data_IF_826509180469
#
_entry.id   IF_826509180469
#
_cell.length_a   1.000
_cell.length_b   1.000
_cell.length_c   1.000
_cell.angle_alpha   90.00
_cell.angle_beta   90.00
_cell.angle_gamma   90.00
#
_symmetry.space_group_name_H-M   'P 1'
#
loop_
_entity.id
_entity.type
_entity.pdbx_description
1 polymer ?
#
# COMPACT_ATOMS: atom_id res chain seq x y z
N UNK A 1 -12.98 10.01 5.88
CA UNK A 1 -13.45 8.86 5.47
C UNK A 1 -13.16 8.88 3.77
N UNK A 2 -12.24 8.60 3.35
CA UNK A 2 -12.11 8.75 1.64
C UNK A 2 -11.91 7.05 1.24
N UNK A 3 -13.18 6.66 1.08
CA UNK A 3 -12.70 5.82 -0.69
C UNK A 3 -12.44 4.57 -0.29
N UNK A 4 -12.73 4.26 0.68
CA UNK A 4 -12.36 1.93 0.87
C UNK A 4 -12.84 1.48 -0.48
N UNK A 5 -14.13 2.02 -1.16
CA UNK A 5 -14.43 1.26 -2.18
C UNK A 5 -13.31 1.82 -3.56
N UNK A 6 -13.10 2.79 -4.02
CA UNK A 6 -11.73 3.35 -4.58
C UNK A 6 -10.61 2.59 -4.54
N UNK A 7 -10.02 2.07 -3.69
CA UNK A 7 -8.96 1.53 -3.01
C UNK A 7 -9.62 0.26 -3.35
N UNK A 8 -10.42 -0.70 -3.50
CA UNK A 8 -10.60 -1.84 -3.60
C UNK A 8 -10.39 -1.96 -4.85
N UNK A 9 -11.09 -0.80 -6.15
CA UNK A 9 -11.46 -1.12 -7.34
C UNK A 9 -9.66 -0.84 -8.27
N UNK A 10 -9.23 -0.01 -7.85
CA UNK A 10 -7.42 0.19 -7.84
C UNK A 10 -6.57 -1.14 -7.65
N UNK A 11 -7.05 -2.21 -6.79
CA UNK A 11 -6.25 -3.22 -6.17
C UNK A 11 -6.79 -4.60 -7.31
N UNK A 12 -7.80 -4.39 -7.93
CA UNK A 12 -8.31 -5.27 -8.77
C UNK A 12 -7.92 -6.04 -10.29
N UNK A 13 -6.87 -6.81 -10.43
CA UNK A 13 -6.74 -7.45 -10.99
C UNK A 13 -7.14 -7.97 -12.17
N UNK A 14 -8.68 -7.79 -12.22
CA UNK A 14 -9.78 -7.89 -13.03
C UNK A 14 -9.71 -6.88 -14.22
N UNK A 15 -9.38 -5.85 -13.74
CA UNK A 15 -9.39 -4.81 -14.97
C UNK A 15 -7.78 -5.38 -16.13
N UNK A 16 -6.97 -5.95 -15.73
CA UNK A 16 -5.93 -5.93 -16.56
C UNK A 16 -6.19 -7.21 -17.32
N UNK A 17 -7.20 -7.60 -17.24
CA UNK A 17 -7.75 -8.82 -18.48
C UNK A 17 -7.68 -10.45 -17.35
N UNK A 18 -6.87 -10.50 -16.30
CA UNK A 18 -6.86 -11.67 -15.27
C UNK A 18 -8.32 -11.84 -14.72
N UNK A 19 -8.36 -12.89 -14.37
CA UNK A 19 -10.01 -13.78 -13.99
C UNK A 19 -9.19 -13.96 -12.63
N UNK A 20 -10.01 -13.80 -11.97
CA UNK A 20 -9.24 -13.70 -10.49
C UNK A 20 -10.21 -14.57 -9.79
N UNK A 21 -10.68 -15.73 -9.28
CA UNK A 21 -11.57 -16.60 -8.82
C UNK A 21 -11.00 -17.49 -7.51
N UNK A 22 -11.91 -17.57 -6.61
CA UNK A 22 -11.74 -18.21 -5.36
C UNK A 22 -11.63 -17.57 -4.09
N UNK A 23 -11.31 -16.24 -4.40
CA UNK A 23 -11.17 -14.77 -3.34
C UNK A 23 -12.19 -15.49 -1.94
N UNK A 24 -13.45 -16.26 -2.15
CA UNK A 24 -14.30 -16.88 -1.12
C UNK A 24 -14.47 -18.34 -0.74
N UNK A 25 -15.09 -19.18 0.40
CA UNK A 25 -15.54 -20.08 0.06
C UNK A 25 -15.74 -20.54 1.40
N UNK A 26 -16.57 -21.36 1.68
CA UNK A 26 -16.92 -22.16 2.91
C UNK A 26 -15.66 -23.17 3.44
N UNK A 27 -15.18 -23.44 4.20
CA UNK A 27 -14.35 -24.34 5.03
C UNK A 27 -15.19 -26.11 4.17
N UNK A 28 -16.38 -26.15 5.21
CA UNK A 28 -17.32 -27.07 4.57
C UNK A 28 -18.22 -27.16 3.91
N UNK A 29 -18.40 -28.15 3.50
CA UNK A 29 -20.30 -28.65 2.59
C UNK A 29 -21.00 -28.28 3.89
N UNK A 30 -21.13 -29.02 4.58
CA UNK A 30 -21.97 -28.55 6.02
C UNK A 30 -22.18 -27.16 6.33
N UNK A 31 -20.73 -26.09 6.44
CA UNK A 31 -20.56 -24.95 7.55
C UNK A 31 -20.96 -23.74 5.91
N UNK A 32 -22.00 -23.33 5.83
CA UNK A 32 -22.64 -21.86 5.12
C UNK A 32 -21.75 -20.70 5.78
N UNK A 33 -21.09 -20.75 6.86
CA UNK A 33 -20.17 -19.61 6.31
C UNK A 33 -19.09 -19.22 5.56
N UNK A 34 -19.11 -17.81 5.37
CA UNK A 34 -18.36 -17.77 4.16
C UNK A 34 -17.07 -17.22 4.55
N UNK A 35 -16.08 -17.83 4.04
CA UNK A 35 -15.02 -16.77 4.65
C UNK A 35 -13.88 -16.86 3.63
N UNK A 36 -13.15 -15.52 3.86
CA UNK A 36 -12.20 -15.14 2.33
C UNK A 36 -10.83 -16.13 2.83
N UNK A 37 -9.95 -16.58 1.43
CA UNK A 37 -9.50 -17.81 1.21
C UNK A 37 -8.30 -16.91 1.54
N UNK A 38 -7.04 -17.27 1.41
CA UNK A 38 -5.87 -16.96 1.58
C UNK A 38 -5.21 -16.39 -0.08
N UNK A 39 -4.53 -15.27 -0.39
CA UNK A 39 -4.32 -14.95 -1.95
C UNK A 39 -3.55 -15.98 -2.45
N UNK A 40 -2.76 -16.94 -2.04
CA UNK A 40 -2.16 -18.11 -2.20
C UNK A 40 -3.17 -19.46 -3.17
N UNK A 41 -4.30 -19.35 -2.34
CA UNK A 41 -5.84 -20.81 -2.61
C UNK A 41 -6.17 -19.80 -4.27
N UNK A 42 -5.88 -18.56 -4.60
CA UNK A 42 -6.92 -17.62 -5.37
C UNK A 42 -6.23 -18.20 -6.89
N UNK A 43 -6.93 -18.78 -7.75
CA UNK A 43 -7.18 -18.76 -9.17
C UNK A 43 -6.99 -18.04 -10.19
N UNK A 44 -5.92 -17.94 -10.88
CA UNK A 44 -5.68 -16.52 -11.54
C UNK A 44 -5.34 -17.03 -13.04
N UNK A 45 -6.13 -16.44 -13.66
CA UNK A 45 -6.26 -16.76 -15.21
C UNK A 45 -6.31 -15.56 -16.19
N UNK A 46 -4.65 -15.57 -16.57
CA UNK A 46 -4.38 -13.94 -17.36
C UNK A 46 -5.14 -14.21 -18.32
N UNK A 47 -5.11 -13.12 -19.08
CA UNK A 47 -5.69 -13.25 -20.81
C UNK A 47 -6.88 -13.41 -20.92
N UNK A 48 -7.92 -13.53 -19.89
CA UNK A 48 -9.48 -14.17 -20.00
C UNK A 48 -10.24 -13.32 -20.58
N UNK A 49 -10.32 -12.36 -21.16
CA UNK A 49 -11.16 -11.15 -21.11
C UNK A 49 -10.18 -9.70 -21.92
N UNK A 50 -10.91 -9.14 -22.50
CA UNK A 50 -10.46 -7.71 -22.97
C UNK A 50 -9.78 -6.51 -21.79
N UNK A 51 -8.46 -6.52 -21.48
CA UNK A 51 -8.36 -5.47 -20.75
C UNK A 51 -8.71 -4.20 -20.69
N UNK A 52 -8.90 -3.72 -19.66
CA UNK A 52 -9.64 -2.02 -19.46
C UNK A 52 -8.62 -1.41 -19.41
N UNK A 53 -7.26 -1.76 -18.91
CA UNK A 53 -6.14 -0.96 -18.38
C UNK A 53 -5.22 -1.82 -18.65
N UNK A 54 -3.90 -1.41 -19.29
CA UNK A 54 -3.18 -1.99 -19.11
C UNK A 54 -1.85 -2.66 -18.09
N UNK A 55 -1.58 -3.32 -18.26
CA UNK A 55 -0.52 -3.95 -16.94
C UNK A 55 0.35 -3.23 -16.13
N UNK A 56 0.90 -2.26 -17.04
CA UNK A 56 1.68 -1.31 -16.77
C UNK A 56 1.64 -0.68 -16.17
N UNK A 57 -0.11 -0.15 -16.34
CA UNK A 57 -0.26 1.22 -15.68
C UNK A 57 -1.15 0.60 -14.02
N UNK A 58 -1.43 -0.36 -14.26
CA UNK A 58 -2.13 -1.11 -12.62
C UNK A 58 -0.85 -1.29 -12.04
N UNK A 59 0.57 -1.90 -12.46
CA UNK A 59 1.80 -1.89 -11.66
C UNK A 59 2.11 -0.75 -11.28
N UNK A 60 2.33 0.42 -12.37
CA UNK A 60 2.64 1.58 -11.45
C UNK A 60 1.64 2.47 -10.45
N UNK A 61 0.24 1.99 -10.39
CA UNK A 61 -0.25 2.37 -9.33
C UNK A 61 -0.15 1.48 -7.81
N UNK A 62 -0.20 0.13 -8.16
CA UNK A 62 0.41 -0.54 -7.62
C UNK A 62 1.45 -0.02 -6.69
N UNK A 63 3.04 0.64 -7.25
CA UNK A 63 3.84 0.58 -7.07
C UNK A 63 3.38 2.58 -6.38
N UNK A 64 2.84 3.51 -6.75
CA UNK A 64 2.64 4.99 -6.24
C UNK A 64 1.86 4.35 -4.65
N UNK A 65 1.08 3.65 -4.87
CA UNK A 65 0.06 3.20 -3.65
C UNK A 65 1.30 3.15 -2.55
N UNK A 66 2.00 2.10 -2.66
CA UNK A 66 3.21 1.72 -1.71
C UNK A 66 4.00 2.99 -1.21
N UNK A 67 4.09 3.72 -2.33
CA UNK A 67 4.27 5.18 -1.15
C UNK A 67 3.63 5.66 -0.39
N UNK A 68 4.27 5.87 1.07
CA UNK A 68 3.14 6.22 2.60
C UNK A 68 3.66 7.69 2.37
N UNK A 69 3.16 8.64 1.40
CA UNK A 69 2.81 9.93 1.23
C UNK A 69 1.73 10.59 1.80
N UNK A 70 1.06 9.72 3.04
CA UNK A 70 -0.05 9.97 3.72
C UNK A 70 0.45 11.32 4.35
N UNK A 71 -0.56 12.72 4.51
CA UNK A 71 -0.16 13.81 5.32
C UNK A 71 -1.37 14.12 6.62
N UNK A 72 -0.87 14.55 7.68
CA UNK A 72 -1.74 14.54 8.84
C UNK A 72 -2.98 15.08 8.10
N UNK A 73 -4.44 14.70 8.93
CA UNK A 73 -5.76 15.05 8.56
C UNK A 73 -5.65 16.67 8.48
N UNK A 74 -4.77 17.53 8.80
CA UNK A 74 -4.75 19.17 9.56
C UNK A 74 -3.49 19.40 8.49
N UNK A 75 -2.76 18.57 8.00
CA UNK A 75 -1.49 19.45 6.89
C UNK A 75 -1.71 19.29 5.43
N UNK A 76 -1.92 19.98 3.96
CA UNK A 76 -1.75 19.41 2.89
C UNK A 76 -0.28 19.70 2.57
N UNK A 77 0.62 19.42 2.93
CA UNK A 77 2.43 19.33 2.29
C UNK A 77 3.02 18.26 2.95
N UNK A 78 2.93 17.77 1.54
CA UNK A 78 3.73 16.17 1.35
C UNK A 78 5.63 16.68 1.25
N UNK A 79 6.11 16.43 2.21
CA UNK A 79 7.75 16.76 2.00
C UNK A 79 8.27 15.71 1.30
N UNK A 80 9.25 16.31 0.35
CA UNK A 80 10.06 15.83 -0.66
C UNK A 80 10.48 14.32 -0.85
N UNK A 81 10.51 13.97 0.70
CA UNK A 81 11.16 12.83 0.95
C UNK A 81 10.09 11.55 1.74
N UNK A 82 8.89 12.19 1.63
CA UNK A 82 7.49 11.25 2.46
C UNK A 82 7.70 10.07 1.35
N UNK A 83 7.71 8.92 1.63
CA UNK A 83 7.62 7.44 1.33
C UNK A 83 8.38 7.20 0.18
N UNK A 84 9.40 7.70 -0.08
CA UNK A 84 10.30 7.65 -0.10
C UNK A 84 12.12 6.87 0.83
N UNK A 85 12.09 7.23 1.85
CA UNK A 85 13.04 7.24 2.76
C UNK A 85 12.90 5.32 3.37
N UNK A 86 13.56 4.78 3.11
CA UNK A 86 13.74 3.02 3.86
C UNK A 86 15.11 2.81 4.50
N UNK A 87 14.88 3.06 5.83
CA UNK A 87 16.47 2.42 6.75
C UNK A 87 16.71 1.19 6.31
N UNK A 88 18.31 1.16 6.27
CA UNK A 88 18.57 0.20 5.53
C UNK A 88 18.74 -0.99 7.21
N UNK A 89 18.72 -0.29 8.21
CA UNK A 89 19.07 -1.75 9.36
C UNK A 89 17.46 -2.52 9.40
N UNK A 90 16.40 -1.77 9.27
CA UNK A 90 14.83 -2.50 9.53
C UNK A 90 14.45 -2.44 8.51
N UNK A 91 14.59 -1.87 7.31
CA UNK A 91 13.35 -1.62 6.30
C UNK A 91 12.47 -0.78 6.43
N UNK A 92 12.28 -0.11 7.46
CA UNK A 92 11.07 1.11 7.92
C UNK A 92 10.85 1.82 6.82
N UNK A 93 9.88 2.74 7.27
CA UNK A 93 10.43 3.98 6.19
C UNK A 93 10.54 5.34 7.20
N UNK A 94 11.37 6.21 7.34
CA UNK A 94 11.95 6.99 8.06
C UNK A 94 10.90 8.28 8.04
N UNK A 95 10.97 9.01 8.97
CA UNK A 95 10.33 10.33 9.43
C UNK A 95 10.94 10.93 9.31
N UNK A 96 10.12 12.28 8.98
CA UNK A 96 11.03 14.05 9.09
C UNK A 96 10.71 14.49 11.01
N UNK A 97 11.66 14.69 10.95
CA UNK A 97 11.59 15.96 12.37
C UNK A 97 11.90 17.09 11.82
N UNK A 98 11.01 18.29 12.14
CA UNK A 98 12.00 19.53 12.21
C UNK A 98 11.90 20.19 13.50
N UNK A 99 13.35 20.52 13.58
CA UNK A 99 13.98 21.38 14.51
C UNK A 99 13.89 22.40 14.50
N UNK A 100 13.36 23.44 15.27
CA UNK A 100 13.85 25.12 15.08
C UNK A 100 14.97 25.85 16.48
N UNK A 101 15.62 26.37 15.76
CA UNK A 101 16.60 26.70 17.07
C UNK A 101 17.87 27.96 16.20
N UNK A 102 17.59 28.98 17.25
CA UNK A 102 18.01 30.17 16.96
C UNK A 102 17.89 31.09 15.46
N UNK A 103 16.71 30.55 15.66
CA UNK A 103 15.28 31.55 14.31
C UNK A 103 16.13 30.66 12.94
N UNK A 104 16.59 29.44 13.15
CA UNK A 104 17.04 28.49 11.88
C UNK A 104 16.06 27.08 11.92
N UNK A 105 15.56 26.83 11.11
CA UNK A 105 14.79 25.06 10.82
C UNK A 105 15.47 24.45 10.52
N UNK A 106 15.84 23.32 10.80
CA UNK A 106 16.62 22.29 10.20
C UNK A 106 15.71 21.05 10.26
N UNK A 107 15.33 20.24 9.49
CA UNK A 107 15.03 18.90 8.79
C UNK A 107 15.65 18.19 8.78
N UNK A 108 15.58 16.74 10.07
CA UNK A 108 16.21 15.68 9.89
C UNK A 108 15.12 14.45 9.40
N UNK A 109 15.80 13.42 8.99
CA UNK A 109 15.12 12.04 8.54
C UNK A 109 15.16 11.16 9.96
N UNK A 110 14.49 10.44 10.29
CA UNK A 110 14.97 9.43 10.76
C UNK A 110 14.52 7.90 11.27
N UNK A 111 15.08 6.93 11.44
CA UNK A 111 14.62 5.89 11.76
C UNK A 111 13.68 5.44 12.87
N UNK A 112 12.00 5.28 12.75
CA UNK A 112 10.83 5.15 14.25
C UNK A 112 11.42 4.32 14.98
N UNK A 113 11.56 2.82 14.17
CA UNK A 113 12.43 1.74 15.06
C UNK A 113 13.50 1.84 15.73
N UNK A 114 15.13 2.36 14.97
CA UNK A 114 16.21 2.86 15.07
C UNK A 114 16.41 3.99 16.55
N UNK A 115 15.27 4.46 16.69
CA UNK A 115 14.98 4.97 17.40
C UNK A 115 14.93 5.17 19.33
N UNK A 116 13.91 3.35 19.03
CA UNK A 116 13.13 3.17 19.94
C UNK A 116 14.23 2.00 20.72
N UNK A 117 14.49 0.77 19.53
CA UNK A 117 15.50 -0.37 20.38
C UNK A 117 17.14 -0.01 19.46
N UNK A 118 17.33 0.99 18.53
CA UNK A 118 18.76 1.15 18.52
C UNK A 118 18.75 0.24 16.94
N UNK A 119 19.49 1.02 16.13
CA UNK A 119 19.56 -0.18 15.30
C UNK A 119 20.96 -1.51 15.33
#
# INVERSE_FOLDING_TARGET
MVGTTIIRILQDETYTGTLVQGKQGTPHYKIKQMEQRPASEWVRVPDAHEALIARQDFELVQRIKGLDTRTSPNEDTVYLFSGILICGCCGSRMTRKTNRANGKEYHYYYCPTGKKKGC
#
